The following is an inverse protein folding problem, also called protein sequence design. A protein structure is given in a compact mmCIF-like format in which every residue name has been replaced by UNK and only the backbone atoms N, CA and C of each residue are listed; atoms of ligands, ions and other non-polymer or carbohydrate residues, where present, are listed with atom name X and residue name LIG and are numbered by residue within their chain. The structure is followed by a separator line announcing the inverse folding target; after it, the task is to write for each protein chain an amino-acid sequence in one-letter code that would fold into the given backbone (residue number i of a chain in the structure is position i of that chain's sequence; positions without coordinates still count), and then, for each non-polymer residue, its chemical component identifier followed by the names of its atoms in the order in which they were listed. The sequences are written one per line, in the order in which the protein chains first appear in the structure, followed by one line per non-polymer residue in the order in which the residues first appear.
data_IF_077124546346
#
_entry.id   IF_077124546346
#
_cell.length_a   1.000
_cell.length_b   1.000
_cell.length_c   1.000
_cell.angle_alpha   90.00
_cell.angle_beta   90.00
_cell.angle_gamma   90.00
#
_symmetry.space_group_name_H-M   'P 1'
#
loop_
_entity.id
_entity.type
_entity.pdbx_description
1 polymer ?
#
# COMPACT_ATOMS: atom_id res chain seq x y z
N UNK A 1 15.75 -17.95 15.58
CA UNK A 1 15.37 -18.44 13.67
C UNK A 1 16.83 -18.59 12.88
N UNK A 2 17.03 -19.47 12.30
CA UNK A 2 18.54 -19.38 11.78
C UNK A 2 18.77 -19.01 10.65
N UNK A 3 20.00 -18.09 10.35
CA UNK A 3 20.29 -17.31 9.29
C UNK A 3 20.72 -18.47 7.95
N UNK A 4 19.78 -17.78 7.21
CA UNK A 4 20.80 -18.54 5.59
C UNK A 4 21.18 -17.43 5.04
N UNK A 5 22.72 -17.98 4.30
CA UNK A 5 23.25 -16.87 3.52
C UNK A 5 23.09 -17.79 2.20
N UNK A 6 22.66 -16.76 1.30
CA UNK A 6 22.17 -16.76 -0.37
C UNK A 6 22.91 -15.53 -1.15
N UNK A 7 23.42 -16.21 -2.27
CA UNK A 7 24.29 -15.66 -3.26
C UNK A 7 23.11 -15.23 -4.70
N UNK A 8 22.99 -14.26 -4.94
CA UNK A 8 21.69 -13.39 -5.80
C UNK A 8 22.87 -12.83 -7.00
N UNK A 9 22.67 -13.18 -7.95
CA UNK A 9 22.95 -11.79 -9.42
C UNK A 9 22.26 -10.87 -9.20
N UNK A 10 22.68 -10.03 -9.37
CA UNK A 10 21.85 -8.52 -9.23
C UNK A 10 22.43 -7.85 -10.51
N UNK A 11 21.75 -6.70 -11.32
CA UNK A 11 22.19 -5.77 -12.09
C UNK A 11 22.69 -4.60 -11.43
N UNK A 12 24.28 -4.43 -11.73
CA UNK A 12 24.97 -3.58 -11.03
C UNK A 12 24.47 -1.91 -10.63
N UNK A 13 23.43 -1.48 -11.86
CA UNK A 13 22.84 -0.22 -11.23
C UNK A 13 21.84 -0.26 -10.05
N UNK A 14 21.06 -1.47 -10.31
CA UNK A 14 20.14 -1.45 -9.23
C UNK A 14 20.59 -1.51 -7.91
N UNK A 15 22.32 -2.39 -7.69
CA UNK A 15 22.28 -2.61 -6.80
C UNK A 15 23.56 -1.29 -6.05
N UNK A 16 23.94 -0.42 -6.80
CA UNK A 16 24.60 1.39 -6.38
C UNK A 16 23.48 2.05 -6.01
N UNK A 17 21.92 1.93 -6.85
CA UNK A 17 20.74 2.51 -6.35
C UNK A 17 20.41 1.93 -5.04
N UNK A 18 20.55 0.70 -4.50
CA UNK A 18 20.05 -0.05 -3.21
C UNK A 18 21.08 0.69 -2.00
N UNK A 19 22.24 0.61 -2.52
CA UNK A 19 23.62 0.97 -1.87
C UNK A 19 23.10 2.45 -1.11
N UNK A 20 23.08 3.26 -1.87
CA UNK A 20 22.46 4.71 -1.92
C UNK A 20 21.08 5.25 -1.08
N UNK A 21 20.66 4.13 -1.36
CA UNK A 21 18.91 4.41 -0.58
C UNK A 21 19.31 3.75 0.84
N UNK A 22 20.06 2.69 1.46
CA UNK A 22 20.05 2.27 2.56
C UNK A 22 20.61 3.27 3.68
N UNK A 23 21.56 3.93 2.41
CA UNK A 23 22.65 4.90 3.49
C UNK A 23 21.67 6.30 3.54
N UNK A 24 20.81 6.62 2.65
CA UNK A 24 19.62 7.68 2.44
C UNK A 24 19.05 7.23 4.10
N UNK A 25 18.12 6.12 4.58
CA UNK A 25 17.52 5.84 5.14
C UNK A 25 18.16 5.32 6.68
N UNK A 26 19.64 5.44 6.74
CA UNK A 26 19.88 4.94 7.57
C UNK A 26 20.25 3.77 8.26
N UNK A 27 20.27 2.35 7.16
CA UNK A 27 19.80 1.38 7.80
C UNK A 27 21.02 0.65 7.04
N UNK A 28 20.98 -0.71 7.24
CA UNK A 28 21.76 -2.02 6.61
C UNK A 28 21.45 -1.52 5.33
N UNK A 29 22.33 -2.68 4.45
CA UNK A 29 21.74 -2.80 2.59
C UNK A 29 21.25 -4.17 3.34
N UNK A 30 21.93 -5.05 3.81
CA UNK A 30 20.77 -6.91 4.71
C UNK A 30 19.35 -6.15 5.00
N UNK A 31 19.33 -5.34 5.70
CA UNK A 31 17.49 -4.81 6.38
C UNK A 31 16.78 -4.10 5.24
N UNK A 32 17.38 -3.54 4.67
CA UNK A 32 16.68 -2.97 3.31
C UNK A 32 16.06 -4.06 2.42
N UNK A 33 16.94 -5.34 2.00
CA UNK A 33 16.42 -6.51 1.63
C UNK A 33 15.72 -6.97 1.90
N UNK A 34 15.92 -7.07 3.37
CA UNK A 34 14.48 -8.15 4.14
C UNK A 34 13.51 -7.49 3.95
N UNK A 35 13.32 -6.06 4.55
CA UNK A 35 12.18 -5.08 4.45
C UNK A 35 11.49 -4.88 3.44
N UNK A 36 12.20 -5.09 1.97
CA UNK A 36 11.52 -5.06 0.71
C UNK A 36 10.87 -6.95 0.69
N UNK A 37 11.50 -7.62 1.47
CA UNK A 37 10.77 -9.75 1.00
C UNK A 37 9.90 -9.30 1.83
N UNK A 38 9.92 -8.76 3.39
CA UNK A 38 8.61 -8.61 3.72
C UNK A 38 7.44 -8.14 3.08
N UNK A 39 7.65 -7.62 3.02
CA UNK A 39 6.47 -5.96 1.81
C UNK A 39 6.35 -6.78 1.07
N UNK A 40 6.60 -7.29 0.21
CA UNK A 40 6.56 -8.32 -1.02
C UNK A 40 5.47 -9.49 -0.96
N UNK A 41 6.00 -9.98 0.57
CA UNK A 41 5.21 -11.55 1.21
C UNK A 41 4.31 -11.36 1.88
N UNK A 42 3.89 -10.16 2.92
CA UNK A 42 2.83 -9.96 3.33
C UNK A 42 1.55 -9.03 2.56
N UNK A 43 2.34 -8.50 1.95
CA UNK A 43 1.50 -7.58 0.42
C UNK A 43 0.59 -8.90 -0.30
N UNK A 44 1.09 -10.18 -0.59
CA UNK A 44 0.93 -10.84 -1.37
C UNK A 44 -0.44 -11.58 -0.38
N UNK A 45 0.20 -12.40 0.66
CA UNK A 45 -0.78 -12.94 1.37
C UNK A 45 -2.34 -11.78 2.10
N UNK A 46 -2.11 -10.54 2.22
CA UNK A 46 -3.27 -9.80 2.19
C UNK A 46 -3.75 -10.02 0.57
N UNK A 47 -3.15 -9.32 -0.28
CA UNK A 47 -3.83 -9.55 -1.63
C UNK A 47 -4.77 -10.76 -1.86
N UNK A 48 -3.44 -12.03 -1.33
CA UNK A 48 -4.85 -13.60 -1.51
C UNK A 48 -6.11 -13.51 -0.51
N UNK A 49 -5.48 -12.95 0.64
CA UNK A 49 -6.81 -13.64 1.75
C UNK A 49 -8.25 -11.94 1.24
N UNK A 50 -8.04 -11.02 0.39
CA UNK A 50 -8.89 -10.22 0.20
C UNK A 50 -9.19 -11.02 -0.96
N UNK A 51 -9.08 -12.26 -1.83
CA UNK A 51 -10.14 -12.67 -2.68
C UNK A 51 -10.14 -12.03 -4.33
N UNK A 52 -9.66 -11.58 -4.92
CA UNK A 52 -10.50 -10.25 -5.65
C UNK A 52 -11.63 -10.70 -6.65
N UNK A 53 -12.67 -10.53 -5.88
CA UNK A 53 -13.84 -11.23 -6.38
C UNK A 53 -14.62 -9.76 -6.65
N UNK A 54 -14.06 -8.76 -7.24
CA UNK A 54 -14.60 -7.32 -7.22
C UNK A 54 -16.21 -8.17 -7.96
N UNK A 55 -17.37 -8.11 -7.26
CA UNK A 55 -18.36 -8.25 -7.60
C UNK A 55 -18.30 -7.95 -8.82
N UNK A 56 -18.14 -8.17 -10.21
CA UNK A 56 -18.44 -7.62 -10.92
C UNK A 56 -19.88 -6.83 -11.39
N UNK A 57 -20.93 -8.10 -10.55
CA UNK A 57 -22.47 -7.35 -10.87
C UNK A 57 -22.44 -6.17 -10.18
N UNK A 58 -22.15 -5.95 -9.06
CA UNK A 58 -21.92 -4.85 -7.98
C UNK A 58 -21.13 -3.62 -8.25
N UNK A 59 -20.04 -3.91 -9.23
CA UNK A 59 -19.28 -2.53 -9.96
C UNK A 59 -20.03 -2.26 -11.28
N UNK A 60 -20.85 -2.74 -11.83
CA UNK A 60 -21.22 -2.39 -13.09
C UNK A 60 -23.04 -1.91 -12.39
N UNK A 61 -23.61 -2.18 -11.33
CA UNK A 61 -24.59 -1.42 -10.97
C UNK A 61 -23.93 0.27 -10.25
N UNK A 62 -22.96 -0.19 -9.68
CA UNK A 62 -22.23 1.62 -8.90
C UNK A 62 -21.98 2.43 -10.24
N UNK A 63 -21.09 1.86 -11.42
CA UNK A 63 -21.02 2.57 -12.72
C UNK A 63 -22.43 3.02 -13.36
N UNK A 64 -23.23 2.27 -12.82
CA UNK A 64 -25.08 2.68 -13.83
C UNK A 64 -25.30 4.13 -12.59
N UNK A 65 -25.81 3.75 -11.20
CA UNK A 65 -26.31 4.72 -10.24
C UNK A 65 -24.96 6.09 -10.94
N UNK A 66 -23.80 5.87 -11.12
CA UNK A 66 -22.85 7.12 -11.51
C UNK A 66 -23.21 7.66 -12.68
N UNK A 67 -23.66 7.25 -13.50
CA UNK A 67 -24.34 7.82 -14.75
C UNK A 67 -25.22 8.09 -14.59
N UNK A 68 -26.27 7.99 -13.74
CA UNK A 68 -27.48 8.42 -13.94
C UNK A 68 -27.35 9.45 -12.62
N UNK A 69 -26.09 10.38 -12.31
CA UNK A 69 -25.76 11.22 -11.46
C UNK A 69 -25.73 11.12 -10.16
N UNK A 70 -25.55 9.67 -9.61
CA UNK A 70 -25.82 9.05 -8.43
C UNK A 70 -24.46 9.08 -7.82
N UNK A 71 -24.05 9.24 -5.91
CA UNK A 71 -23.10 9.23 -5.56
C UNK A 71 -22.45 8.51 -4.98
N UNK A 72 -22.38 6.66 -5.36
CA UNK A 72 -21.97 5.75 -4.56
C UNK A 72 -20.95 5.58 -3.68
N UNK A 73 -20.12 6.50 -3.78
CA UNK A 73 -19.42 7.02 -2.44
C UNK A 73 -19.49 8.42 -2.23
N UNK A 74 -20.25 8.58 -1.20
CA UNK A 74 -20.72 9.85 -0.69
C UNK A 74 -19.85 9.45 0.95
N UNK A 75 -19.03 10.50 1.46
CA UNK A 75 -18.22 10.53 2.60
C UNK A 75 -19.72 11.44 2.75
N UNK A 76 -20.92 10.81 3.84
CA UNK A 76 -21.52 12.11 5.07
C UNK A 76 -21.07 12.16 5.81
N UNK A 77 -21.20 13.20 6.18
CA UNK A 77 -20.50 14.07 7.95
C UNK A 77 -21.46 14.64 8.37
N UNK A 78 -22.06 14.45 9.37
CA UNK A 78 -23.00 15.40 10.11
C UNK A 78 -22.37 16.53 10.62
N UNK A 79 -20.99 16.74 10.94
CA UNK A 79 -20.50 17.76 10.74
C UNK A 79 -19.75 18.13 9.73
N UNK A 80 -19.44 19.86 9.63
CA UNK A 80 -19.23 20.77 8.59
C UNK A 80 -17.68 19.97 8.12
N UNK A 81 -17.17 20.33 7.16
CA UNK A 81 -15.53 19.87 6.96
C UNK A 81 -14.71 20.49 8.34
N UNK A 82 -14.91 21.68 8.45
CA UNK A 82 -14.19 22.52 9.11
C UNK A 82 -13.83 22.16 10.67
N UNK A 83 -15.43 21.44 11.03
CA UNK A 83 -15.58 21.13 12.60
C UNK A 83 -14.52 19.69 12.32
N UNK A 84 -14.27 18.36 11.48
CA UNK A 84 -13.54 17.57 10.78
C UNK A 84 -12.11 18.04 11.26
N UNK A 85 -11.62 19.36 10.51
CA UNK A 85 -10.48 19.53 10.43
C UNK A 85 -9.76 19.83 12.01
N UNK A 86 -10.94 20.70 12.63
CA UNK A 86 -10.78 21.09 14.38
C UNK A 86 -10.17 19.70 15.23
N UNK A 87 -11.24 18.49 14.89
CA UNK A 87 -10.93 17.80 15.81
C UNK A 87 -9.62 16.58 15.49
N UNK A 88 -9.21 16.62 14.10
CA UNK A 88 -8.36 16.23 13.48
C UNK A 88 -6.89 16.86 14.32
N UNK A 89 -6.61 18.12 14.33
CA UNK A 89 -5.84 18.83 15.21
C UNK A 89 -5.83 18.98 16.21
N UNK A 90 -6.78 18.77 17.42
CA UNK A 90 -7.19 18.48 18.57
C UNK A 90 -7.40 19.66 19.32
N UNK A 91 -8.11 21.03 18.79
CA UNK A 91 -8.23 22.17 18.89
C UNK A 91 -9.75 21.71 19.56
#
# INVERSE_FOLDING_TARGET
MGEKITSIRINEEIWKKAKILAIIEGITLKSLIEDALITVIEGDEIARKFKRTAKRGVLEKLKEARRRGLLPFQIISEKTAVELVKEGRGD
#
